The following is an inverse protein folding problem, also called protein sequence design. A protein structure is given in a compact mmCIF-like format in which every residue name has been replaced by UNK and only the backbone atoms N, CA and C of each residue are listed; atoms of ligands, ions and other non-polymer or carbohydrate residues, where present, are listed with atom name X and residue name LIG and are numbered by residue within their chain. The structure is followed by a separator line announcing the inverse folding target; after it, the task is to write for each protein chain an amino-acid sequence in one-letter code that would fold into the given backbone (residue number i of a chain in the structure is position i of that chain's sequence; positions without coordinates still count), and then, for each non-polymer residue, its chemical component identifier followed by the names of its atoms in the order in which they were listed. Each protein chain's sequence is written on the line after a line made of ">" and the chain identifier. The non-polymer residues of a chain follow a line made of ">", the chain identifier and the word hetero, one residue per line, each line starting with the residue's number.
data_IF_298842652018
#
_entry.id   IF_298842652018
#
_cell.length_a   1.000
_cell.length_b   1.000
_cell.length_c   1.000
_cell.angle_alpha   90.00
_cell.angle_beta   90.00
_cell.angle_gamma   90.00
#
_symmetry.space_group_name_H-M   'P 1'
#
loop_
_entity.id
_entity.type
_entity.pdbx_description
1 polymer ?
#
# COMPACT_ATOMS: atom_id res chain seq x y z
N UNK A 1 -33.93 2.47 -1.19
CA UNK A 1 -33.22 3.54 -1.09
C UNK A 1 -31.86 3.14 -2.23
N UNK A 2 -31.45 3.71 -3.44
CA UNK A 2 -30.41 3.76 -3.73
C UNK A 2 -29.14 3.64 -3.10
N UNK A 3 -28.27 2.99 -3.35
CA UNK A 3 -27.21 2.95 -2.50
C UNK A 3 -26.26 3.97 -2.79
N UNK A 4 -25.37 4.73 -1.87
CA UNK A 4 -25.38 5.97 -1.99
C UNK A 4 -23.94 5.76 -2.72
N UNK A 5 -22.99 4.71 -2.51
CA UNK A 5 -22.15 3.96 -3.73
C UNK A 5 -21.76 3.76 -5.06
N UNK A 6 -23.20 3.78 -5.25
CA UNK A 6 -23.58 3.62 -7.23
C UNK A 6 -23.96 4.38 -7.55
N UNK A 7 -24.12 5.62 -6.60
CA UNK A 7 -24.28 7.47 -7.74
C UNK A 7 -23.01 7.59 -7.74
N UNK A 8 -22.48 8.07 -9.40
CA UNK A 8 -21.38 8.80 -9.54
C UNK A 8 -21.28 9.95 -10.18
N UNK A 9 -22.78 10.42 -10.12
CA UNK A 9 -23.10 11.52 -11.19
C UNK A 9 -22.83 12.56 -10.51
N UNK A 10 -22.09 12.83 -9.56
CA UNK A 10 -21.73 14.48 -8.53
C UNK A 10 -20.36 14.13 -7.75
N UNK A 11 -20.73 15.03 -7.38
CA UNK A 11 -19.70 14.58 -5.83
C UNK A 11 -19.76 13.52 -4.47
N UNK A 12 -18.76 12.65 -3.77
CA UNK A 12 -19.27 11.53 -3.45
C UNK A 12 -20.24 12.64 -2.18
N UNK A 13 -21.06 11.17 -1.52
CA UNK A 13 -22.93 12.38 -0.77
C UNK A 13 -22.18 11.08 0.55
N UNK A 14 -20.58 12.27 1.05
CA UNK A 14 -20.17 11.16 2.39
C UNK A 14 -21.53 11.19 3.29
N UNK A 15 -21.57 12.16 3.71
CA UNK A 15 -23.04 11.84 4.95
C UNK A 15 -23.88 11.18 4.73
N UNK A 16 -24.51 10.19 3.36
CA UNK A 16 -25.23 9.68 3.36
C UNK A 16 -24.18 7.73 3.36
N UNK A 17 -23.32 8.25 3.11
CA UNK A 17 -22.22 6.59 2.96
C UNK A 17 -22.46 5.81 4.74
N UNK A 18 -22.96 4.98 4.66
CA UNK A 18 -22.88 3.95 5.81
C UNK A 18 -22.53 2.76 5.93
N UNK A 19 -21.92 2.04 6.89
CA UNK A 19 -21.19 0.72 6.95
C UNK A 19 -22.05 -0.38 5.82
N UNK A 20 -23.53 -0.37 6.08
CA UNK A 20 -24.12 -1.52 5.43
C UNK A 20 -24.00 -0.76 4.23
N UNK A 21 -24.05 -0.13 3.33
CA UNK A 21 -23.62 0.20 1.80
C UNK A 21 -22.88 -0.70 1.33
N UNK A 22 -21.67 -0.44 2.69
CA UNK A 22 -20.36 -1.21 1.68
C UNK A 22 -20.36 -2.38 1.18
N UNK A 23 -20.40 -3.51 1.65
CA UNK A 23 -20.43 -4.83 1.00
C UNK A 23 -21.37 -5.10 -0.21
N UNK A 24 -23.05 -4.28 -0.09
CA UNK A 24 -23.51 -4.69 -1.47
C UNK A 24 -23.20 -3.81 -2.06
N UNK A 25 -22.53 -2.75 -2.53
CA UNK A 25 -22.01 -1.46 -3.31
C UNK A 25 -20.82 -2.59 -4.11
N UNK A 26 -19.71 -2.84 -3.43
CA UNK A 26 -18.67 -3.74 -3.94
C UNK A 26 -19.29 -4.92 -4.33
N UNK A 27 -19.71 -5.93 -4.11
CA UNK A 27 -20.55 -7.27 -4.80
C UNK A 27 -20.59 -6.84 -6.00
N UNK A 28 -22.11 -5.88 -6.43
CA UNK A 28 -22.45 -5.53 -7.45
C UNK A 28 -21.52 -4.88 -8.10
N UNK A 29 -20.67 -3.88 -7.95
CA UNK A 29 -19.50 -3.09 -8.83
C UNK A 29 -18.92 -4.03 -8.62
N UNK A 30 -17.94 -5.31 -8.29
CA UNK A 30 -17.18 -6.04 -8.61
C UNK A 30 -17.67 -7.18 -9.69
N UNK A 31 -19.09 -7.52 -9.56
CA UNK A 31 -19.59 -8.68 -10.14
C UNK A 31 -19.40 -7.59 -11.91
N UNK A 32 -19.91 -6.44 -11.79
CA UNK A 32 -19.73 -5.65 -13.03
C UNK A 32 -18.39 -5.41 -13.84
N UNK A 33 -17.36 -5.53 -12.98
CA UNK A 33 -16.22 -5.60 -13.28
C UNK A 33 -15.46 -6.23 -14.01
N UNK A 34 -16.16 -7.67 -13.12
CA UNK A 34 -15.54 -9.05 -13.63
C UNK A 34 -16.28 -9.25 -14.79
N UNK A 35 -17.26 -8.96 -15.07
CA UNK A 35 -18.41 -8.97 -16.67
C UNK A 35 -17.89 -8.47 -17.55
N UNK A 36 -17.15 -6.79 -17.43
CA UNK A 36 -16.43 -6.26 -18.52
C UNK A 36 -14.37 -7.08 -18.64
N UNK A 37 -14.04 -7.23 -17.56
CA UNK A 37 -12.99 -8.52 -18.24
C UNK A 37 -13.20 -9.24 -18.59
N UNK A 38 -14.42 -10.20 -18.62
CA UNK A 38 -14.38 -11.52 -19.11
C UNK A 38 -14.74 -11.36 -20.58
N UNK A 39 -15.86 -9.97 -20.87
CA UNK A 39 -16.05 -9.41 -22.54
C UNK A 39 -14.74 -9.14 -22.94
N UNK A 40 -13.99 -8.13 -22.22
CA UNK A 40 -12.79 -7.52 -22.53
C UNK A 40 -11.75 -8.56 -23.24
N UNK A 41 -11.23 -9.61 -22.33
CA UNK A 41 -10.81 -10.58 -22.71
C UNK A 41 -10.66 -11.30 -24.49
N UNK A 42 -11.75 -11.30 -25.08
CA UNK A 42 -12.19 -11.97 -26.01
C UNK A 42 -12.84 -11.00 -27.10
N UNK A 43 -12.77 -9.65 -27.07
CA UNK A 43 -12.76 -8.81 -28.09
C UNK A 43 -12.22 -8.82 -29.14
N UNK A 44 -13.04 -9.11 -30.75
CA UNK A 44 -12.25 -9.08 -31.64
C UNK A 44 -13.53 -8.38 -32.74
N UNK A 45 -13.04 -7.41 -33.56
CA UNK A 45 -12.11 -6.97 -33.97
C UNK A 45 -12.11 -5.81 -32.55
N UNK A 46 -10.58 -5.80 -31.41
CA UNK A 46 -9.96 -5.21 -30.88
C UNK A 46 -9.88 -3.46 -31.38
N UNK A 47 -10.58 -2.82 -30.37
CA UNK A 47 -10.29 -1.24 -30.24
C UNK A 47 -10.57 -0.81 -29.50
N UNK A 48 -10.45 1.03 -29.31
CA UNK A 48 -10.34 1.82 -28.63
C UNK A 48 -11.55 1.63 -27.71
N UNK A 49 -12.97 1.74 -28.10
CA UNK A 49 -14.26 1.79 -27.89
C UNK A 49 -14.50 0.60 -27.67
N UNK A 50 -13.98 -0.39 -28.39
CA UNK A 50 -14.69 -2.04 -28.28
C UNK A 50 -13.89 -2.78 -27.07
N UNK A 51 -12.68 -2.24 -26.42
CA UNK A 51 -11.83 -3.23 -25.35
C UNK A 51 -11.70 -1.93 -24.17
N UNK A 52 -10.63 -0.48 -24.65
CA UNK A 52 -10.66 0.10 -23.29
C UNK A 52 -11.76 0.78 -22.67
N UNK A 53 -12.37 1.60 -23.25
CA UNK A 53 -13.57 1.99 -23.05
C UNK A 53 -14.38 1.17 -22.03
N UNK A 54 -14.72 0.62 -22.51
CA UNK A 54 -15.81 -0.39 -21.28
C UNK A 54 -15.04 -1.15 -20.31
N UNK A 55 -13.87 -1.44 -20.37
CA UNK A 55 -13.01 -2.19 -19.25
C UNK A 55 -13.12 -1.34 -18.52
N UNK A 56 -12.61 -0.22 -18.75
CA UNK A 56 -12.22 1.42 -17.74
C UNK A 56 -13.37 1.65 -16.98
N UNK A 57 -14.45 2.01 -17.87
CA UNK A 57 -15.79 2.30 -17.53
C UNK A 57 -16.18 1.45 -16.15
N UNK A 58 -16.19 0.18 -16.62
CA UNK A 58 -16.31 -0.53 -15.75
C UNK A 58 -15.25 -0.63 -14.20
N UNK A 59 -14.59 -0.65 -14.53
CA UNK A 59 -13.65 -1.08 -13.59
C UNK A 59 -13.31 0.45 -12.71
N UNK A 60 -13.17 1.62 -12.75
CA UNK A 60 -13.14 2.93 -12.86
C UNK A 60 -14.41 2.65 -11.84
N UNK A 61 -15.55 2.51 -12.32
CA UNK A 61 -16.81 2.77 -10.75
C UNK A 61 -16.31 1.77 -9.62
N UNK A 62 -15.88 0.55 -9.93
CA UNK A 62 -15.57 0.13 -8.33
C UNK A 62 -14.49 0.99 -7.54
N UNK A 63 -12.95 1.01 -8.43
CA UNK A 63 -12.16 2.02 -7.80
C UNK A 63 -12.75 3.29 -7.38
N UNK A 64 -13.52 4.08 -7.78
CA UNK A 64 -14.26 5.57 -7.29
C UNK A 64 -14.83 5.17 -6.26
N UNK A 65 -15.85 4.43 -5.75
CA UNK A 65 -17.04 3.50 -4.80
C UNK A 65 -15.88 3.08 -3.65
N UNK A 66 -14.59 2.19 -3.85
CA UNK A 66 -13.61 2.27 -3.12
C UNK A 66 -12.93 3.51 -2.70
N UNK A 67 -12.50 3.89 -3.13
CA UNK A 67 -11.68 5.23 -2.63
C UNK A 67 -12.66 6.25 -2.06
N UNK A 68 -14.06 6.29 -2.10
CA UNK A 68 -14.98 6.91 -1.24
C UNK A 68 -14.70 6.35 0.23
N UNK A 69 -14.67 4.75 0.17
CA UNK A 69 -14.77 4.12 1.45
C UNK A 69 -13.34 3.99 2.28
N UNK A 70 -12.19 4.41 1.55
CA UNK A 70 -11.45 4.21 1.82
C UNK A 70 -10.70 5.73 2.87
N UNK A 71 -11.64 6.34 1.92
CA UNK A 71 -10.98 8.22 2.83
C UNK A 71 -11.82 8.17 3.72
N UNK A 72 -12.98 7.78 4.12
CA UNK A 72 -14.08 7.52 5.59
C UNK A 72 -13.43 6.73 5.79
N UNK A 73 -12.74 5.26 6.07
CA UNK A 73 -12.08 4.36 6.54
C UNK A 73 -10.91 5.83 7.18
N UNK A 74 -10.08 6.13 6.41
CA UNK A 74 -8.85 7.10 6.91
C UNK A 74 -9.35 8.61 8.00
N UNK A 75 -10.43 8.50 7.55
CA UNK A 75 -10.82 10.26 8.03
C UNK A 75 -11.90 10.23 9.45
N UNK A 76 -13.03 8.95 9.42
CA UNK A 76 -13.58 9.20 10.31
C UNK A 76 -13.96 7.50 10.71
N UNK A 77 -12.88 6.82 11.19
CA UNK A 77 -12.46 5.61 11.35
C UNK A 77 -13.69 4.91 12.60
N UNK A 78 -14.66 4.29 12.30
CA UNK A 78 -15.78 3.52 13.36
C UNK A 78 -15.37 2.01 13.49
N UNK A 79 -15.56 0.95 14.77
CA UNK A 79 -15.54 -0.27 14.52
C UNK A 79 -16.53 -0.55 13.18
N UNK A 80 -17.44 -0.49 13.23
CA UNK A 80 -18.30 -0.62 12.42
C UNK A 80 -17.90 -0.21 10.75
N UNK A 81 -17.10 0.50 10.55
CA UNK A 81 -16.65 1.09 9.01
C UNK A 81 -15.80 0.57 8.61
N UNK A 82 -14.86 -0.30 9.88
CA UNK A 82 -13.05 -0.85 10.17
C UNK A 82 -14.06 -2.14 9.29
N UNK A 83 -14.72 -2.74 9.93
CA UNK A 83 -15.19 -3.93 9.35
C UNK A 83 -15.64 -4.37 8.28
N UNK A 84 -17.14 -3.50 7.82
CA UNK A 84 -16.85 -2.89 6.44
C UNK A 84 -15.70 -3.05 5.42
N UNK A 85 -15.22 -2.12 5.65
CA UNK A 85 -13.33 -1.88 5.06
C UNK A 85 -13.08 -3.38 5.09
N UNK A 86 -12.69 -4.07 5.93
CA UNK A 86 -11.78 -5.46 6.24
C UNK A 86 -12.52 -6.56 5.51
N UNK A 87 -13.73 -6.56 5.51
CA UNK A 87 -14.30 -7.87 4.90
C UNK A 87 -14.40 -7.39 3.49
N UNK A 88 -14.53 -6.68 2.80
CA UNK A 88 -14.46 -6.50 1.65
C UNK A 88 -12.98 -6.03 1.22
N UNK A 89 -11.91 -5.97 1.34
CA UNK A 89 -10.20 -5.25 1.28
C UNK A 89 -9.75 -6.50 0.23
N UNK A 90 -10.22 -7.84 1.18
CA UNK A 90 -9.35 -8.99 0.23
C UNK A 90 -10.31 -9.31 -1.11
N UNK A 91 -11.54 -8.97 -1.25
CA UNK A 91 -11.53 -9.02 -2.75
C UNK A 91 -11.47 -8.07 -3.56
N UNK A 92 -11.13 -7.33 -3.16
CA UNK A 92 -10.66 -5.64 -4.49
C UNK A 92 -9.16 -6.13 -4.27
N UNK A 93 -8.26 -6.75 -3.28
CA UNK A 93 -6.61 -6.86 -3.46
C UNK A 93 -7.04 -8.16 -4.68
N UNK A 94 -7.57 -9.32 -4.77
CA UNK A 94 -7.69 -10.31 -5.27
C UNK A 94 -8.13 -9.64 -6.76
N UNK A 95 -9.11 -9.13 -6.92
CA UNK A 95 -9.57 -8.67 -7.86
C UNK A 95 -8.53 -8.05 -9.07
N UNK A 96 -7.48 -6.98 -8.18
CA UNK A 96 -7.03 -6.10 -8.58
C UNK A 96 -5.91 -6.69 -9.17
N UNK A 97 -5.12 -8.35 -8.33
CA UNK A 97 -3.96 -8.71 -8.58
C UNK A 97 -4.63 -9.81 -9.88
N UNK A 98 -5.54 -10.08 -9.74
CA UNK A 98 -6.28 -10.83 -10.98
C UNK A 98 -5.99 -10.04 -12.36
N UNK A 99 -6.42 -8.71 -12.41
CA UNK A 99 -6.60 -8.01 -13.62
C UNK A 99 -5.06 -7.63 -13.94
N UNK A 100 -4.29 -7.50 -12.96
CA UNK A 100 -2.76 -6.97 -13.17
C UNK A 100 -2.12 -8.26 -13.92
N UNK A 101 -2.50 -9.56 -13.69
CA UNK A 101 -2.07 -10.94 -13.97
C UNK A 101 -2.40 -11.40 -15.37
N UNK A 102 -3.63 -10.88 -16.00
CA UNK A 102 -4.28 -11.30 -16.86
C UNK A 102 -3.48 -11.12 -18.56
N UNK A 103 -3.38 -12.14 -18.77
CA UNK A 103 -2.41 -12.63 -19.86
C UNK A 103 -3.14 -12.25 -21.37
N UNK A 104 -4.68 -12.60 -21.07
CA UNK A 104 -5.46 -12.56 -21.98
C UNK A 104 -5.65 -11.16 -22.64
N UNK A 105 -6.03 -9.93 -21.11
CA UNK A 105 -6.02 -8.45 -20.91
C UNK A 105 -4.67 -8.11 -21.90
N UNK A 106 -3.72 -8.88 -21.54
CA UNK A 106 -2.52 -8.01 -21.98
C UNK A 106 -2.23 -8.40 -23.44
N UNK A 107 -2.56 -9.79 -23.95
CA UNK A 107 -2.83 -10.07 -25.85
C UNK A 107 -3.17 -8.76 -26.37
N UNK A 108 -4.99 -8.44 -25.63
CA UNK A 108 -5.58 -7.24 -26.23
C UNK A 108 -4.78 -5.58 -26.65
N UNK A 109 -4.54 -5.82 -25.19
CA UNK A 109 -3.40 -4.44 -25.45
C UNK A 109 -2.13 -4.08 -26.41
N UNK A 110 -1.62 -5.62 -26.62
CA UNK A 110 -0.96 -5.88 -27.66
C UNK A 110 -1.85 -5.65 -28.93
N UNK A 111 -2.36 -6.44 -29.54
CA UNK A 111 -3.20 -6.46 -30.50
C UNK A 111 -4.13 -4.92 -30.93
N UNK A 112 -4.12 -4.46 -29.49
CA UNK A 112 -4.31 -2.63 -30.21
C UNK A 112 -3.21 -1.70 -30.24
N UNK A 113 -1.99 -1.96 -29.75
CA UNK A 113 -1.18 -1.33 -30.07
C UNK A 113 -0.44 -1.78 -30.96
N UNK A 114 -0.69 -2.62 -32.01
CA UNK A 114 -0.89 -3.11 -33.64
C UNK A 114 -1.83 -2.69 -34.53
N UNK A 115 -2.61 -2.81 -34.40
CA UNK A 115 -3.90 -2.29 -35.02
C UNK A 115 -3.61 -0.71 -35.87
N UNK A 116 -4.34 -0.68 -36.51
CA UNK A 116 -3.35 0.91 -37.95
C UNK A 116 -4.35 1.65 -37.20
N UNK A 117 -5.37 1.61 -36.17
CA UNK A 117 -5.79 3.16 -35.74
C UNK A 117 -4.86 3.73 -34.21
N UNK A 118 -4.09 2.72 -34.06
CA UNK A 118 -3.42 3.18 -32.96
C UNK A 118 -2.63 4.42 -33.31
N UNK A 119 -1.99 4.21 -34.74
CA UNK A 119 -1.52 5.27 -35.29
C UNK A 119 -2.02 6.70 -35.44
N UNK A 120 -3.09 7.14 -34.90
CA UNK A 120 -4.44 8.50 -34.97
C UNK A 120 -4.42 8.43 -33.36
N UNK A 121 -3.74 8.12 -32.79
CA UNK A 121 -4.57 8.04 -31.10
C UNK A 121 -3.46 9.28 -30.86
N UNK A 122 -3.98 9.91 -30.21
CA UNK A 122 -3.90 11.19 -29.29
C UNK A 122 -2.71 10.79 -28.65
N UNK A 123 -2.25 11.72 -27.49
CA UNK A 123 -1.29 12.03 -26.04
C UNK A 123 -1.65 11.13 -25.42
N UNK A 124 -3.04 11.36 -24.91
CA UNK A 124 -3.60 10.73 -24.35
C UNK A 124 -3.32 9.28 -24.10
N UNK A 125 -3.76 8.71 -25.03
CA UNK A 125 -4.66 7.16 -25.52
C UNK A 125 -3.23 6.62 -25.46
N UNK A 126 -2.52 7.39 -26.06
CA UNK A 126 -0.66 6.79 -26.53
C UNK A 126 -0.28 6.22 -25.53
N UNK A 127 -0.24 7.01 -24.17
CA UNK A 127 0.39 7.42 -22.66
C UNK A 127 -0.51 6.13 -22.04
N UNK A 128 -1.43 6.37 -22.19
CA UNK A 128 -2.44 4.90 -21.60
C UNK A 128 -2.21 3.57 -22.23
N UNK A 129 -1.82 3.68 -23.32
CA UNK A 129 -1.73 2.01 -23.94
C UNK A 129 -0.14 1.96 -23.55
N UNK A 130 0.52 3.00 -23.72
CA UNK A 130 1.70 2.79 -23.18
C UNK A 130 1.96 2.52 -21.52
N UNK A 131 1.30 3.13 -20.67
CA UNK A 131 1.33 2.22 -19.93
C UNK A 131 0.96 1.40 -19.09
N UNK A 132 0.02 0.60 -19.85
CA UNK A 132 -0.67 -0.64 -19.79
C UNK A 132 0.07 -1.51 -20.23
N UNK A 133 0.92 -1.62 -21.38
CA UNK A 133 1.84 -2.44 -21.62
C UNK A 133 3.10 -2.39 -20.60
N UNK A 134 3.45 -1.60 -20.30
CA UNK A 134 4.18 -1.53 -19.30
C UNK A 134 4.41 -2.43 -17.95
N UNK A 135 3.55 -2.04 -17.67
CA UNK A 135 2.63 -2.48 -16.85
C UNK A 135 2.03 -4.02 -16.32
N UNK A 136 1.99 -4.52 -17.50
CA UNK A 136 1.78 -5.91 -17.75
C UNK A 136 3.07 -6.60 -17.91
N UNK A 137 3.93 -6.16 -18.50
CA UNK A 137 5.82 -6.67 -18.88
C UNK A 137 6.40 -6.69 -17.27
N UNK A 138 6.38 -5.45 -16.38
CA UNK A 138 6.57 -5.31 -14.90
C UNK A 138 6.09 -6.33 -13.95
N UNK A 139 4.90 -6.98 -14.50
CA UNK A 139 4.06 -7.69 -14.22
C UNK A 139 4.35 -8.81 -14.12
N UNK A 140 5.43 -9.35 -15.36
CA UNK A 140 6.21 -10.62 -15.85
C UNK A 140 5.14 -11.27 -16.86
N UNK A 141 4.12 -10.56 -17.28
CA UNK A 141 3.00 -11.15 -18.31
C UNK A 141 3.85 -12.05 -19.47
N UNK A 142 5.06 -11.28 -19.85
CA UNK A 142 6.00 -11.69 -21.12
C UNK A 142 6.75 -12.91 -20.46
N UNK A 143 6.83 -13.30 -19.64
CA UNK A 143 7.86 -14.56 -19.21
C UNK A 143 7.42 -15.57 -19.14
N UNK A 144 8.29 -16.66 -19.87
CA UNK A 144 8.18 -18.08 -19.93
C UNK A 144 7.08 -18.61 -18.71
N UNK A 145 6.71 -19.71 -19.17
CA UNK A 145 5.91 -20.42 -17.77
C UNK A 145 6.73 -20.58 -16.72
N UNK A 146 7.89 -21.40 -16.65
CA UNK A 146 9.09 -21.61 -15.38
C UNK A 146 9.17 -20.38 -14.87
N UNK A 147 9.81 -19.42 -15.78
CA UNK A 147 9.99 -17.71 -14.71
C UNK A 147 8.83 -17.05 -14.26
N UNK A 148 7.82 -17.87 -14.77
CA UNK A 148 6.42 -16.96 -14.15
C UNK A 148 5.87 -17.55 -13.14
N UNK A 149 6.52 -18.77 -12.85
CA UNK A 149 5.96 -19.60 -11.58
C UNK A 149 6.80 -19.37 -10.43
N UNK A 150 8.27 -18.82 -11.35
CA UNK A 150 8.89 -18.04 -9.97
C UNK A 150 8.75 -17.04 -9.62
N UNK A 151 8.13 -15.78 -10.42
CA UNK A 151 8.00 -14.41 -10.21
C UNK A 151 7.22 -14.58 -9.47
N UNK A 152 5.56 -15.32 -9.58
CA UNK A 152 4.35 -15.91 -8.23
C UNK A 152 5.04 -15.74 -7.27
N UNK A 153 6.14 -16.75 -6.87
CA UNK A 153 6.74 -17.43 -5.71
C UNK A 153 7.35 -15.93 -4.88
N UNK A 154 7.85 -15.43 -5.49
CA UNK A 154 8.99 -14.46 -5.26
C UNK A 154 8.09 -12.91 -5.27
N UNK A 155 7.44 -12.67 -5.66
CA UNK A 155 5.89 -11.57 -5.02
C UNK A 155 5.61 -12.05 -3.67
N UNK A 156 5.17 -13.08 -3.47
CA UNK A 156 4.94 -13.87 -2.55
C UNK A 156 5.31 -13.93 -1.61
N UNK A 157 6.87 -13.97 -1.21
CA UNK A 157 7.28 -14.50 -0.53
C UNK A 157 7.88 -12.89 0.09
N UNK A 158 7.92 -11.82 -0.95
CA UNK A 158 8.15 -10.16 -0.84
C UNK A 158 7.09 -9.57 0.23
N UNK A 159 6.04 -10.01 -0.29
CA UNK A 159 5.03 -9.49 0.30
C UNK A 159 4.69 -10.15 1.76
N UNK A 160 5.06 -11.38 2.31
CA UNK A 160 4.88 -11.91 3.47
C UNK A 160 6.23 -11.32 4.12
N UNK A 161 7.18 -11.38 3.23
CA UNK A 161 8.37 -10.15 3.87
C UNK A 161 8.41 -9.00 5.06
N UNK A 162 7.64 -7.98 3.75
CA UNK A 162 7.53 -6.77 3.99
C UNK A 162 6.18 -7.01 4.95
N UNK A 163 5.54 -7.25 5.13
CA UNK A 163 4.22 -7.22 6.16
C UNK A 163 5.24 -7.68 7.71
N UNK A 164 5.67 -8.83 7.71
CA UNK A 164 7.09 -9.25 8.55
C UNK A 164 7.72 -8.19 8.88
N UNK A 165 8.25 -7.40 8.23
CA UNK A 165 8.96 -6.45 8.52
C UNK A 165 8.61 -4.97 9.39
N UNK A 166 7.00 -4.82 8.64
CA UNK A 166 6.77 -3.58 9.19
C UNK A 166 5.98 -4.49 10.45
N UNK A 167 5.39 -5.65 11.04
CA UNK A 167 5.00 -5.59 12.18
C UNK A 167 6.01 -5.89 13.38
N UNK A 168 7.25 -6.66 13.04
CA UNK A 168 7.90 -6.38 14.00
C UNK A 168 8.60 -5.24 14.23
N UNK A 169 8.45 -3.88 13.10
CA UNK A 169 8.89 -2.41 13.78
C UNK A 169 8.06 -1.75 14.84
N UNK A 170 6.74 -2.20 14.45
CA UNK A 170 5.83 -2.03 15.27
C UNK A 170 5.65 -2.31 16.70
N UNK A 171 5.78 -3.79 16.89
CA UNK A 171 5.73 -4.60 18.38
C UNK A 171 7.30 -3.92 18.45
N UNK A 172 8.22 -3.65 18.33
CA UNK A 172 9.41 -3.00 18.67
C UNK A 172 9.15 -1.98 19.42
N UNK A 173 8.63 -1.29 18.91
CA UNK A 173 8.15 0.31 19.25
C UNK A 173 7.25 0.37 20.34
N UNK A 174 6.36 -0.31 20.46
CA UNK A 174 5.41 -0.61 21.64
C UNK A 174 5.61 -1.13 22.42
N UNK A 175 6.91 -2.41 22.65
CA UNK A 175 7.46 -2.77 23.55
C UNK A 175 8.21 -2.02 24.04
N UNK A 176 8.63 -0.90 23.94
CA UNK A 176 9.80 -0.29 24.78
C UNK A 176 9.23 1.18 25.43
N UNK A 177 9.16 1.10 26.93
CA UNK A 177 9.13 2.45 27.25
C UNK A 177 9.77 2.99 28.36
N UNK A 178 9.83 3.77 28.38
CA UNK A 178 10.42 4.53 30.14
C UNK A 178 10.05 5.11 30.81
N UNK A 179 9.73 4.90 32.22
CA UNK A 179 9.27 5.73 33.01
C UNK A 179 10.40 6.27 33.83
N UNK A 180 10.05 7.73 33.73
CA UNK A 180 10.52 8.71 34.54
C UNK A 180 10.02 9.35 36.07
N UNK A 181 10.57 9.05 36.79
CA UNK A 181 9.43 9.99 38.40
C UNK A 181 10.16 11.24 38.54
N UNK A 182 11.08 11.31 37.68
CA UNK A 182 11.73 12.71 38.28
C UNK A 182 11.53 13.74 37.42
N UNK A 183 10.92 14.75 37.82
CA UNK A 183 10.12 16.05 36.79
C UNK A 183 11.06 16.46 36.32
N UNK A 184 12.47 16.77 36.96
CA UNK A 184 13.61 17.60 36.11
C UNK A 184 13.70 16.54 34.75
N UNK A 185 13.73 15.34 34.41
CA UNK A 185 14.23 14.78 33.40
C UNK A 185 13.25 14.95 31.95
N UNK A 186 11.63 15.85 32.36
CA UNK A 186 11.00 15.92 31.35
C UNK A 186 11.43 17.62 31.47
N UNK A 187 12.48 18.72 31.38
CA UNK A 187 12.47 20.03 31.22
C UNK A 187 12.91 20.49 29.92
N UNK A 188 12.36 21.38 29.24
CA UNK A 188 12.18 21.56 28.06
C UNK A 188 11.05 21.35 27.09
N UNK A 189 10.87 20.15 27.60
CA UNK A 189 9.27 19.18 26.61
C UNK A 189 7.95 20.38 26.93
N UNK A 190 7.47 20.20 25.96
CA UNK A 190 5.97 20.71 25.67
C UNK A 190 5.32 20.13 26.29
N UNK A 191 4.18 20.88 27.10
CA UNK A 191 3.54 20.36 28.29
C UNK A 191 2.05 19.64 27.86
N UNK A 192 2.10 19.67 26.67
CA UNK A 192 1.05 18.75 26.08
C UNK A 192 1.90 17.50 25.81
N UNK A 193 3.00 16.91 25.73
CA UNK A 193 4.04 15.35 26.08
C UNK A 193 4.10 15.22 26.98
N UNK A 194 4.38 15.92 28.01
CA UNK A 194 4.45 15.56 29.34
C UNK A 194 2.86 15.26 30.49
N UNK A 195 2.00 15.75 29.76
CA UNK A 195 0.67 15.45 30.11
C UNK A 195 0.31 14.33 29.72
N UNK A 196 0.70 13.99 27.87
CA UNK A 196 0.17 12.85 27.53
C UNK A 196 1.07 11.33 28.63
N UNK A 197 1.95 11.76 28.41
CA UNK A 197 3.51 11.04 29.44
C UNK A 197 2.90 10.76 30.50
N UNK A 198 1.85 11.65 31.21
CA UNK A 198 1.56 11.30 32.86
C UNK A 198 0.29 10.51 32.49
N UNK A 199 -0.68 10.81 31.66
CA UNK A 199 -1.72 9.80 31.06
C UNK A 199 -1.51 8.51 30.83
N UNK A 200 -0.21 8.55 30.16
CA UNK A 200 -0.25 7.35 29.46
C UNK A 200 0.82 6.12 30.70
N UNK A 201 1.60 6.88 32.13
CA UNK A 201 2.02 6.27 33.22
C UNK A 201 0.61 6.01 34.07
N UNK A 202 -0.31 6.72 33.89
CA UNK A 202 -1.77 6.67 34.65
C UNK A 202 -2.70 5.52 34.15
N UNK A 203 -2.76 5.21 33.39
CA UNK A 203 -3.14 4.26 32.24
C UNK A 203 -3.01 2.64 32.53
N UNK A 204 -1.45 2.49 32.56
CA UNK A 204 -0.57 1.48 32.72
C UNK A 204 -0.32 1.21 34.26
N UNK A 205 -0.84 1.76 35.17
CA UNK A 205 -0.61 1.55 37.11
C UNK A 205 0.80 2.06 37.33
N UNK A 206 1.76 3.08 36.57
CA UNK A 206 2.90 3.05 37.00
C UNK A 206 2.88 4.59 36.99
N UNK A 207 3.93 5.21 38.36
CA UNK A 207 4.13 6.38 38.72
C UNK A 207 5.20 7.11 37.73
N UNK A 208 4.81 8.44 38.14
CA UNK A 208 5.67 9.05 37.43
C UNK A 208 4.80 9.53 35.83
N UNK A 209 6.08 9.72 34.60
CA UNK A 209 5.78 9.96 33.13
C UNK A 209 6.22 8.90 32.72
N UNK A 210 5.40 8.03 31.22
CA UNK A 210 5.72 7.15 30.68
C UNK A 210 6.13 7.66 28.90
N UNK A 211 7.27 7.42 28.91
CA UNK A 211 7.92 7.90 27.50
C UNK A 211 8.10 6.72 26.77
N UNK A 212 7.14 6.94 25.50
CA UNK A 212 7.78 5.77 24.29
C UNK A 212 8.44 6.22 22.96
N UNK A 213 8.22 5.10 21.78
CA UNK A 213 8.84 5.48 20.77
C UNK A 213 7.95 5.87 19.48
N UNK A 214 6.72 5.93 20.29
CA UNK A 214 5.84 7.07 19.22
C UNK A 214 6.02 8.53 18.42
N UNK A 215 6.24 8.55 17.35
CA UNK A 215 6.45 9.45 17.15
C UNK A 215 6.21 11.14 17.49
N UNK A 216 4.84 11.12 18.03
CA UNK A 216 4.17 12.32 19.24
C UNK A 216 4.88 12.48 20.67
N UNK A 217 5.81 11.35 20.73
CA UNK A 217 6.91 11.19 22.02
C UNK A 217 8.13 11.51 21.43
N UNK A 218 8.24 10.79 20.68
CA UNK A 218 10.15 10.67 20.45
C UNK A 218 9.95 12.06 19.61
N UNK A 219 9.60 12.58 18.88
CA UNK A 219 10.18 13.87 18.00
C UNK A 219 10.41 15.15 19.34
N UNK A 220 9.54 15.52 20.01
CA UNK A 220 9.57 16.78 20.77
C UNK A 220 10.74 15.98 22.09
N UNK A 221 10.70 14.86 22.60
CA UNK A 221 12.07 14.02 23.44
C UNK A 221 13.48 14.73 22.41
N UNK A 222 13.37 14.52 21.10
CA UNK A 222 14.87 15.01 20.29
C UNK A 222 15.13 16.47 20.17
N UNK A 223 13.83 17.30 20.20
CA UNK A 223 13.95 18.51 19.61
C UNK A 223 13.61 19.57 20.81
N UNK A 224 12.88 19.07 21.85
CA UNK A 224 12.85 19.84 23.36
C UNK A 224 13.52 19.58 23.97
N UNK A 225 13.81 18.18 24.32
CA UNK A 225 14.03 17.68 26.12
C UNK A 225 15.55 18.88 26.72
N UNK A 226 15.64 19.22 27.36
CA UNK A 226 16.82 19.82 27.72
C UNK A 226 18.08 18.69 28.04
N UNK A 227 17.35 17.63 28.69
CA UNK A 227 17.96 16.66 29.20
C UNK A 227 18.74 15.41 28.04
N UNK A 228 19.97 15.43 28.01
CA UNK A 228 20.93 15.61 27.26
C UNK A 228 20.95 13.68 27.38
N UNK A 229 20.98 12.98 28.48
CA UNK A 229 20.66 11.93 28.81
C UNK A 229 19.77 11.29 28.51
N UNK A 230 17.97 11.98 28.84
CA UNK A 230 16.89 11.68 28.42
C UNK A 230 17.32 11.77 26.25
N UNK A 231 17.54 12.67 25.89
CA UNK A 231 17.52 12.39 24.32
C UNK A 231 18.15 11.01 24.16
N UNK A 232 19.58 11.11 24.79
CA UNK A 232 20.61 9.62 24.59
C UNK A 232 19.56 8.21 24.23
N UNK A 233 18.88 8.37 25.38
CA UNK A 233 18.27 6.79 25.81
C UNK A 233 17.21 6.68 25.00
N UNK A 234 16.41 7.49 24.65
CA UNK A 234 15.12 7.35 23.30
C UNK A 234 15.68 7.21 22.08
N UNK A 235 16.86 8.33 21.86
CA UNK A 235 17.66 7.70 20.52
C UNK A 235 18.33 6.88 20.47
N UNK A 236 18.69 5.78 20.89
CA UNK A 236 19.59 4.80 20.93
C UNK A 236 18.68 3.52 21.13
N UNK A 237 17.21 3.61 21.85
CA UNK A 237 15.67 2.75 21.76
C UNK A 237 15.16 2.74 20.37
N UNK A 238 15.33 4.41 20.05
CA UNK A 238 14.68 4.01 18.51
C UNK A 238 15.22 3.67 17.38
N UNK A 239 16.77 3.54 17.39
CA UNK A 239 18.09 3.18 16.38
C UNK A 239 18.09 1.73 16.70
N UNK A 240 17.94 1.09 17.31
CA UNK A 240 17.83 -0.12 17.68
C UNK A 240 16.66 -0.58 17.59
N UNK A 241 15.60 -0.44 17.48
CA UNK A 241 14.34 -1.14 17.01
C UNK A 241 14.21 -2.08 16.17
N UNK A 242 13.77 -2.71 15.96
CA UNK A 242 13.64 -4.15 15.20
C UNK A 242 14.66 -4.80 14.83
N UNK A 243 15.93 -4.59 15.67
CA UNK A 243 17.60 -4.98 15.25
C UNK A 243 18.00 -6.20 16.07
N UNK A 244 19.12 -6.48 15.93
CA UNK A 244 19.87 -7.65 16.34
C UNK A 244 20.33 -7.00 17.90
N UNK A 245 19.83 -5.92 18.20
CA UNK A 245 20.25 -5.46 19.70
C UNK A 245 19.13 -5.43 20.48
N UNK A 246 18.08 -5.88 19.74
CA UNK A 246 16.75 -5.56 20.33
C UNK A 246 16.48 -7.13 20.93
N UNK A 247 14.79 -7.26 21.33
CA UNK A 247 14.17 -8.50 20.49
C UNK A 247 14.69 -9.64 19.75
N UNK A 248 15.60 -10.89 19.80
CA UNK A 248 16.27 -11.56 18.69
C UNK A 248 14.66 -12.01 17.65
N UNK A 249 13.66 -12.05 18.78
CA UNK A 249 11.95 -12.66 17.55
C UNK A 249 11.70 -11.43 17.02
N UNK A 250 12.69 -9.87 16.77
CA UNK A 250 11.71 -8.47 16.56
C UNK A 250 13.17 -8.17 15.33
N UNK A 251 14.02 -8.89 15.11
CA UNK A 251 14.94 -8.88 14.41
C UNK A 251 14.89 -8.31 13.05
N UNK A 252 15.12 -7.69 12.64
CA UNK A 252 14.65 -7.66 10.76
C UNK A 252 16.10 -7.78 9.78
N UNK A 253 17.36 -7.91 10.37
CA UNK A 253 18.24 -7.88 9.41
C UNK A 253 18.26 -9.47 8.70
N UNK A 254 17.98 -10.48 9.09
CA UNK A 254 17.53 -11.76 7.78
C UNK A 254 16.52 -11.47 6.72
N UNK A 255 15.45 -10.49 7.59
CA UNK A 255 14.06 -9.91 6.52
C UNK A 255 14.64 -9.33 5.16
N UNK A 256 15.63 -8.33 5.78
CA UNK A 256 15.96 -7.20 4.90
C UNK A 256 17.28 -8.09 3.51
N UNK A 257 18.13 -8.34 3.95
CA UNK A 257 18.64 -9.66 3.39
C UNK A 257 17.90 -9.96 2.15
N UNK A 258 16.91 -11.22 2.83
CA UNK A 258 16.44 -11.90 1.71
C UNK A 258 15.23 -10.75 1.02
N UNK A 259 14.68 -9.87 1.56
CA UNK A 259 14.04 -8.89 0.51
C UNK A 259 14.63 -8.26 -0.85
N UNK A 260 16.09 -8.12 0.25
CA UNK A 260 17.19 -7.41 -1.21
C UNK A 260 17.14 -9.10 -2.25
N UNK A 261 17.65 -10.20 -1.74
CA UNK A 261 17.92 -10.99 -2.06
C UNK A 261 16.93 -11.32 -3.74
N UNK A 262 15.75 -11.16 -3.43
CA UNK A 262 14.29 -11.64 -4.05
C UNK A 262 14.38 -10.20 -4.64
N UNK A 263 14.48 -9.24 -4.58
CA UNK A 263 13.99 -8.09 -4.91
C UNK A 263 15.54 -7.99 -6.89
N UNK A 264 16.71 -8.55 -6.33
CA UNK A 264 17.72 -8.83 -7.10
C UNK A 264 17.21 -9.97 -8.53
N UNK A 265 16.40 -11.65 -7.35
CA UNK A 265 16.04 -12.02 -8.78
C UNK A 265 14.80 -11.88 -9.67
N UNK A 266 13.97 -10.91 -9.00
CA UNK A 266 12.49 -10.07 -9.49
C UNK A 266 13.14 -9.08 -10.91
N UNK A 267 14.27 -8.64 -11.08
CA UNK A 267 14.89 -7.50 -11.62
C UNK A 267 15.46 -8.59 -12.30
N UNK A 268 16.14 -9.59 -12.26
CA UNK A 268 16.76 -10.32 -13.12
C UNK A 268 15.85 -11.26 -14.44
N UNK A 269 14.50 -11.73 -13.60
CA UNK A 269 13.39 -12.51 -14.19
C UNK A 269 13.07 -11.77 -15.22
N UNK A 270 12.54 -9.92 -14.92
CA UNK A 270 12.30 -9.18 -16.18
C UNK A 270 13.41 -8.62 -16.93
N UNK A 271 14.51 -8.85 -17.35
CA UNK A 271 15.63 -8.40 -17.91
C UNK A 271 16.36 -7.25 -17.34
N UNK A 272 16.24 -6.94 -16.31
CA UNK A 272 16.94 -5.80 -15.14
C UNK A 272 17.86 -6.12 -14.67
N UNK A 273 19.35 -5.29 -14.82
CA UNK A 273 20.60 -5.44 -14.12
C UNK A 273 20.62 -4.98 -12.67
N UNK A 274 19.31 -4.60 -12.00
CA UNK A 274 19.29 -4.04 -10.63
C UNK A 274 17.72 -4.01 -10.23
N UNK A 275 17.54 -4.21 -9.21
CA UNK A 275 15.38 -3.63 -8.84
C UNK A 275 15.62 -2.01 -8.86
N UNK A 276 16.94 -1.33 -8.57
CA UNK A 276 16.79 0.00 -8.65
C UNK A 276 16.20 0.43 -10.11
N UNK A 277 16.85 -0.41 -11.37
CA UNK A 277 16.24 0.05 -12.48
C UNK A 277 15.11 -0.55 -12.55
N UNK A 278 14.33 -1.86 -12.35
CA UNK A 278 13.19 -2.21 -12.76
C UNK A 278 12.08 -1.21 -12.14
N UNK A 279 12.53 -0.09 -10.48
CA UNK A 279 11.91 0.25 -10.23
C UNK A 279 11.71 1.74 -10.57
N UNK A 280 12.64 2.20 -11.19
CA UNK A 280 13.01 3.83 -12.07
C UNK A 280 11.69 3.95 -13.37
N UNK A 281 11.59 2.52 -13.90
CA UNK A 281 10.81 2.46 -14.84
C UNK A 281 9.32 3.02 -15.19
N UNK A 282 8.63 3.14 -14.12
CA UNK A 282 7.47 3.80 -13.48
C UNK A 282 7.98 5.11 -13.07
N UNK A 283 8.46 5.48 -12.92
CA UNK A 283 9.39 7.44 -12.64
C UNK A 283 9.98 8.25 -13.41
N UNK A 284 9.68 9.35 -12.83
CA UNK A 284 10.39 10.52 -14.33
C UNK A 284 11.95 10.54 -13.72
N UNK A 285 12.92 9.58 -13.03
CA UNK A 285 13.72 9.57 -13.16
C UNK A 285 14.62 8.33 -13.87
N UNK A 286 15.48 8.97 -15.18
CA UNK A 286 15.60 8.11 -16.11
C UNK A 286 17.07 7.11 -15.64
N UNK A 287 17.53 7.33 -15.14
CA UNK A 287 18.33 6.45 -14.92
C UNK A 287 18.56 6.28 -12.93
N UNK A 288 19.29 5.03 -12.94
CA UNK A 288 20.10 5.44 -11.58
C UNK A 288 20.84 6.17 -11.20
N UNK A 289 21.36 7.29 -10.19
CA UNK A 289 22.27 7.67 -10.24
C UNK A 289 23.48 7.24 -10.23
N UNK A 290 24.38 7.48 -11.12
CA UNK A 290 25.83 6.80 -11.21
C UNK A 290 26.57 7.24 -10.19
#
# INVERSE_FOLDING_TARGET
>A
MTNPLLDLSGLPSFDAIRPEHVGPAIDQLLAKAEAAVKAAEQVSPVSWDSFVVPLDDATERLWRAWGQVGHLQAVVNTPELREAYNSNLPKLSRFGSALAQNLALYAQYKALAEAPEAAHYDAARRKVLENALRDFRLGGAELDDASKARFAQVQEELSALAAKFSQNVLDATDAWSYVSEDATELFGLPAEVVAAARAAAEKDGVPGWKLTLQMPCYLPVQTDADNRELRARLYRANAERASEFGDAALDNSANIDRILALRAELAQLLGFASYAEYSVATKMAQSRMK
#
